data_IF_668409512153
#
_entry.id   IF_668409512153
#
_cell.length_a   1.000
_cell.length_b   1.000
_cell.length_c   1.000
_cell.angle_alpha   90.00
_cell.angle_beta   90.00
_cell.angle_gamma   90.00
#
_symmetry.space_group_name_H-M   'P 1'
#
loop_
_entity.id
_entity.type
_entity.pdbx_description
1 polymer ?
#
# COMPACT_ATOMS: atom_id res chain seq x y z
N UNK A 1 23.54 3.86 -20.40
CA UNK A 1 22.92 4.52 -18.61
C UNK A 1 23.83 3.91 -17.71
N UNK A 2 24.48 4.09 -16.77
CA UNK A 2 25.45 3.57 -15.69
C UNK A 2 24.00 3.20 -14.73
N UNK A 3 24.42 1.74 -14.23
CA UNK A 3 23.93 1.22 -12.71
C UNK A 3 23.57 2.63 -11.98
N UNK A 4 24.62 3.31 -11.26
CA UNK A 4 24.87 4.59 -10.72
C UNK A 4 23.52 5.17 -10.42
N UNK A 5 22.89 5.96 -12.06
CA UNK A 5 22.08 6.46 -12.65
C UNK A 5 20.59 6.06 -12.33
N UNK A 6 20.76 4.68 -12.70
CA UNK A 6 19.22 3.75 -12.32
C UNK A 6 19.10 4.18 -11.07
N UNK A 7 19.82 3.83 -10.14
CA UNK A 7 19.42 3.47 -8.85
C UNK A 7 19.20 5.02 -7.86
N UNK A 8 20.02 6.19 -8.69
CA UNK A 8 19.59 7.53 -8.32
C UNK A 8 18.30 8.03 -8.34
N UNK A 9 18.05 8.00 -9.75
CA UNK A 9 16.60 8.63 -10.55
C UNK A 9 15.47 7.30 -9.37
N UNK A 10 15.62 5.80 -8.93
CA UNK A 10 14.62 5.41 -8.31
C UNK A 10 14.83 5.85 -6.96
N UNK A 11 15.80 6.38 -6.08
CA UNK A 11 15.74 6.59 -5.34
C UNK A 11 15.25 8.22 -5.33
N UNK A 12 14.89 8.82 -5.88
CA UNK A 12 14.43 10.29 -5.93
C UNK A 12 13.12 10.14 -6.35
N UNK A 13 12.66 8.88 -6.96
CA UNK A 13 11.20 8.79 -7.08
C UNK A 13 10.81 8.22 -6.13
N UNK A 14 11.13 7.38 -5.58
CA UNK A 14 10.56 7.10 -3.87
C UNK A 14 10.84 8.34 -3.17
N UNK A 15 11.39 8.83 -2.91
CA UNK A 15 11.36 10.24 -1.92
C UNK A 15 10.67 10.96 -2.53
N UNK A 16 9.98 11.78 -4.02
CA UNK A 16 9.15 11.80 -4.39
C UNK A 16 7.77 11.55 -4.12
N UNK A 17 7.56 10.31 -4.27
CA UNK A 17 6.22 9.68 -3.87
C UNK A 17 6.23 9.75 -2.77
N UNK A 18 6.54 9.19 -2.17
CA UNK A 18 6.84 9.90 -0.21
C UNK A 18 6.32 10.82 0.31
N UNK A 19 6.78 11.89 -0.43
CA UNK A 19 6.40 13.44 -0.02
C UNK A 19 5.35 14.10 -0.48
N UNK A 20 4.96 13.09 -1.74
CA UNK A 20 3.50 13.79 -2.32
C UNK A 20 2.01 12.75 -1.24
N UNK A 21 2.58 11.59 -1.14
CA UNK A 21 1.97 10.61 0.17
C UNK A 21 0.71 11.30 1.04
N UNK A 22 1.59 12.33 1.69
CA UNK A 22 1.12 13.13 2.73
C UNK A 22 0.07 14.01 2.20
N UNK A 23 0.25 14.05 0.86
CA UNK A 23 -0.85 15.29 0.64
C UNK A 23 -2.56 14.83 0.86
N UNK A 24 -3.15 15.46 1.36
CA UNK A 24 -4.58 15.67 1.66
C UNK A 24 -5.35 15.39 0.00
N UNK A 25 -4.96 16.34 -0.67
CA UNK A 25 -5.51 16.27 -2.40
C UNK A 25 -4.40 15.44 -3.66
N UNK A 26 -4.89 14.94 -4.51
CA UNK A 26 -4.31 14.50 -5.56
C UNK A 26 -3.19 15.46 -6.49
N UNK A 27 -2.10 15.58 -6.11
CA UNK A 27 -1.18 17.09 -6.16
C UNK A 27 -1.10 16.85 -7.79
N UNK A 28 -1.30 18.51 -8.47
CA UNK A 28 -1.44 18.50 -10.07
C UNK A 28 0.26 18.11 -10.11
N UNK A 29 0.20 18.18 -11.77
CA UNK A 29 1.59 17.78 -12.48
C UNK A 29 2.64 18.85 -11.99
N UNK A 30 1.77 20.32 -12.32
CA UNK A 30 2.82 21.29 -11.70
C UNK A 30 3.34 21.05 -10.20
N UNK A 31 3.06 20.80 -9.10
CA UNK A 31 3.12 20.66 -8.11
C UNK A 31 4.39 19.53 -7.56
N UNK A 32 3.99 18.26 -8.34
CA UNK A 32 5.07 17.29 -8.67
C UNK A 32 5.95 17.61 -9.53
N UNK A 33 6.06 18.51 -10.09
CA UNK A 33 7.48 18.96 -10.92
C UNK A 33 8.04 19.88 -10.17
N UNK A 34 7.42 20.52 -9.31
CA UNK A 34 8.41 21.71 -8.48
C UNK A 34 8.83 21.37 -6.96
N UNK A 35 7.60 19.88 -6.90
CA UNK A 35 8.60 18.78 -5.31
C UNK A 35 9.70 17.73 -6.03
N UNK A 36 9.36 17.74 -7.28
CA UNK A 36 10.67 16.45 -8.24
C UNK A 36 12.17 17.74 -7.88
N UNK A 37 12.08 18.84 -8.21
CA UNK A 37 13.12 19.80 -8.49
C UNK A 37 13.97 19.72 -7.09
N UNK A 38 13.12 20.26 -5.97
CA UNK A 38 13.24 20.14 -4.88
C UNK A 38 14.12 18.93 -4.11
N UNK A 39 13.61 18.14 -4.33
CA UNK A 39 14.39 16.35 -4.13
C UNK A 39 15.27 16.72 -4.79
N UNK A 40 15.29 16.45 -6.25
CA UNK A 40 16.78 16.35 -7.18
C UNK A 40 17.74 17.48 -6.68
N UNK A 41 17.79 18.97 -5.89
CA UNK A 41 18.55 19.54 -5.43
C UNK A 41 19.12 19.14 -4.29
N UNK A 42 18.35 18.51 -3.04
CA UNK A 42 18.74 18.03 -2.03
C UNK A 42 19.66 16.98 -2.38
N UNK A 43 19.29 15.66 -3.30
CA UNK A 43 20.21 14.65 -3.63
C UNK A 43 21.43 15.12 -4.56
N UNK A 44 21.61 16.20 -5.30
CA UNK A 44 22.49 17.02 -6.16
C UNK A 44 22.85 16.47 -7.53
N UNK A 45 20.84 15.58 -7.95
CA UNK A 45 21.05 15.19 -9.19
C UNK A 45 20.23 16.11 -9.89
N UNK A 46 21.13 16.20 -11.03
CA UNK A 46 21.04 17.22 -12.42
C UNK A 46 20.69 16.57 -13.61
N UNK A 47 20.04 15.40 -13.93
CA UNK A 47 20.10 14.50 -15.02
C UNK A 47 18.12 14.85 -14.93
N UNK A 48 17.74 14.23 -16.03
CA UNK A 48 16.51 14.06 -16.60
C UNK A 48 15.33 14.30 -15.53
N UNK A 49 14.44 14.47 -15.09
CA UNK A 49 13.21 14.49 -14.10
C UNK A 49 12.32 14.33 -14.73
N UNK A 50 12.13 14.21 -16.16
CA UNK A 50 10.82 13.39 -16.79
C UNK A 50 10.32 11.65 -16.41
N UNK A 51 10.98 11.25 -16.41
CA UNK A 51 10.77 9.83 -16.07
C UNK A 51 10.39 9.71 -14.43
N UNK A 52 11.22 10.30 -13.55
CA UNK A 52 10.69 10.33 -12.25
C UNK A 52 9.30 11.12 -11.99
N UNK A 53 9.22 12.22 -12.78
CA UNK A 53 7.96 12.39 -12.53
C UNK A 53 6.63 11.88 -13.15
N UNK A 54 7.04 11.33 -14.07
CA UNK A 54 5.64 10.52 -14.56
C UNK A 54 5.33 9.25 -14.08
N UNK A 55 6.44 8.88 -13.58
CA UNK A 55 6.35 7.89 -12.34
C UNK A 55 5.66 8.32 -11.13
N UNK A 56 5.85 8.84 -10.49
CA UNK A 56 6.01 9.29 -9.45
C UNK A 56 4.05 9.67 -9.42
N UNK A 57 3.71 10.71 -10.47
CA UNK A 57 2.64 10.73 -11.05
C UNK A 57 1.39 9.52 -11.49
N UNK A 58 1.94 8.20 -11.72
CA UNK A 58 1.48 7.04 -12.00
C UNK A 58 1.07 6.38 -10.50
N UNK A 59 2.15 6.61 -9.81
CA UNK A 59 1.75 6.80 -8.35
C UNK A 59 1.48 6.97 -7.25
N UNK A 60 1.21 8.49 -7.79
CA UNK A 60 0.50 9.10 -6.44
C UNK A 60 -1.09 9.06 -6.82
N UNK A 61 -1.46 8.74 -8.18
CA UNK A 61 -3.01 9.16 -8.60
C UNK A 61 -3.65 7.84 -8.41
N UNK A 62 -2.66 6.52 -8.11
CA UNK A 62 -3.05 5.22 -8.01
C UNK A 62 -3.28 5.47 -6.03
N UNK A 63 -4.00 6.08 -5.79
CA UNK A 63 -3.82 5.37 -3.93
C UNK A 63 -5.23 4.75 -3.53
N UNK A 64 -5.12 3.49 -3.20
CA UNK A 64 -6.13 3.19 -2.52
C UNK A 64 -6.21 3.57 -1.01
N UNK A 65 -7.26 4.54 -0.69
CA UNK A 65 -7.80 5.11 0.78
C UNK A 65 -7.80 3.82 1.42
N UNK A 66 -7.99 3.51 3.07
CA UNK A 66 -7.73 3.17 3.79
C UNK A 66 -9.21 2.88 4.30
N UNK A 67 -9.52 1.88 3.36
CA UNK A 67 -11.17 1.20 4.00
C UNK A 67 -11.73 1.09 4.94
N UNK A 68 -13.00 2.05 5.02
CA UNK A 68 -14.04 1.89 5.99
C UNK A 68 -14.61 0.53 6.00
N UNK A 69 -14.63 0.13 7.83
CA UNK A 69 -15.07 -1.33 8.37
C UNK A 69 -16.68 -0.54 8.93
N UNK A 70 -17.72 -0.82 8.51
CA UNK A 70 -18.41 -1.40 9.79
C UNK A 70 -18.52 -2.57 10.45
N UNK A 71 -18.17 -2.96 11.71
CA UNK A 71 -18.30 -3.72 12.38
C UNK A 71 -19.41 -3.33 13.44
N UNK A 72 -20.14 -4.89 13.60
CA UNK A 72 -20.78 -4.69 14.86
C UNK A 72 -20.17 -4.77 16.30
N UNK A 73 -20.77 -3.10 16.83
CA UNK A 73 -20.21 -2.72 17.97
C UNK A 73 -19.99 -4.00 19.54
N UNK A 74 -21.54 -4.61 19.20
CA UNK A 74 -21.50 -5.85 20.61
C UNK A 74 -20.51 -6.89 20.17
N UNK A 75 -19.99 -7.80 18.94
CA UNK A 75 -19.22 -8.74 18.84
C UNK A 75 -18.28 -8.75 19.53
N UNK A 76 -18.33 -9.48 20.59
CA UNK A 76 -16.75 -10.07 20.95
C UNK A 76 -16.31 -10.65 20.21
N UNK A 77 -14.57 -10.03 19.94
CA UNK A 77 -13.49 -10.81 19.61
C UNK A 77 -12.37 -9.39 19.68
N UNK A 78 -11.30 -9.87 19.43
CA UNK A 78 -10.26 -9.32 19.23
C UNK A 78 -10.08 -9.21 18.16
N UNK A 79 -9.88 -7.69 17.84
CA UNK A 79 -9.50 -7.35 16.32
C UNK A 79 -7.83 -7.17 15.95
N UNK A 80 -6.82 -6.67 16.84
CA UNK A 80 -5.73 -7.05 17.51
C UNK A 80 -4.70 -8.51 17.04
N UNK A 81 -6.02 -9.72 17.38
CA UNK A 81 -5.33 -10.95 17.00
C UNK A 81 -4.43 -11.50 16.51
N UNK A 82 -4.64 -10.85 15.03
CA UNK A 82 -3.42 -11.59 14.41
C UNK A 82 -2.07 -11.30 14.03
N UNK A 83 -1.98 -9.56 14.80
CA UNK A 83 -0.58 -8.93 15.45
C UNK A 83 -0.03 -9.62 16.67
N UNK A 84 -0.51 -10.60 17.48
CA UNK A 84 -0.88 -11.04 18.39
C UNK A 84 0.16 -12.88 18.40
N UNK A 85 -0.22 -12.74 17.18
CA UNK A 85 0.58 -14.22 16.71
C UNK A 85 1.63 -14.28 15.81
N UNK A 86 3.02 -14.92 17.58
CA UNK A 86 3.84 -14.95 16.58
C UNK A 86 4.31 -16.26 15.35
N UNK A 87 3.24 -17.13 15.41
CA UNK A 87 3.41 -18.28 15.50
C UNK A 87 2.89 -18.51 13.70
N UNK A 88 2.41 -17.71 13.25
CA UNK A 88 1.77 -17.38 11.96
C UNK A 88 3.04 -16.89 10.69
N UNK A 89 3.27 -18.06 10.17
CA UNK A 89 4.16 -18.09 8.93
C UNK A 89 3.53 -17.06 7.38
N UNK A 90 4.19 -15.77 7.32
CA UNK A 90 3.33 -14.98 6.42
C UNK A 90 3.60 -15.40 4.85
N UNK A 91 3.94 -16.23 4.51
CA UNK A 91 4.84 -17.14 3.10
C UNK A 91 3.88 -16.54 2.23
N UNK A 92 2.31 -16.95 2.12
CA UNK A 92 1.92 -16.42 0.75
C UNK A 92 1.89 -15.11 0.83
N UNK A 93 1.42 -14.47 1.53
CA UNK A 93 1.33 -12.88 1.80
C UNK A 93 2.47 -12.29 1.15
N UNK A 94 3.54 -12.57 1.67
CA UNK A 94 4.98 -12.16 1.18
C UNK A 94 4.71 -12.72 -0.06
N UNK A 95 5.14 -13.87 -0.40
CA UNK A 95 4.82 -14.03 -1.87
C UNK A 95 3.84 -13.28 -2.77
N UNK A 96 3.07 -13.01 -2.64
CA UNK A 96 2.10 -12.22 -3.11
C UNK A 96 2.55 -10.28 -3.44
N UNK A 97 3.14 -10.55 -2.34
CA UNK A 97 3.71 -8.53 -2.00
C UNK A 97 4.99 -8.90 -3.05
N UNK A 98 5.55 -9.53 -2.89
CA UNK A 98 6.87 -9.91 -3.99
C UNK A 98 6.46 -9.73 -5.07
N UNK A 99 5.58 -10.59 -5.47
CA UNK A 99 4.98 -10.71 -7.35
C UNK A 99 4.32 -9.08 -7.76
N UNK A 100 3.37 -8.96 -6.93
CA UNK A 100 2.78 -7.31 -7.04
C UNK A 100 4.05 -6.00 -7.47
N UNK A 101 5.08 -6.42 -6.51
CA UNK A 101 6.38 -5.30 -6.67
C UNK A 101 7.08 -5.52 -7.99
N UNK A 102 7.39 -7.27 -8.43
CA UNK A 102 7.59 -7.36 -9.75
C UNK A 102 7.14 -7.01 -11.37
N UNK A 103 5.33 -6.72 -10.79
CA UNK A 103 4.56 -6.41 -11.51
C UNK A 103 4.26 -4.93 -11.63
N UNK A 104 5.36 -4.00 -10.76
CA UNK A 104 5.82 -2.49 -11.06
C UNK A 104 4.81 -2.20 -10.34
N UNK A 105 4.15 -2.80 -9.30
CA UNK A 105 3.01 -2.23 -8.48
C UNK A 105 4.01 -1.24 -7.12
N UNK A 106 3.20 0.49 -7.55
CA UNK A 106 4.21 1.42 -6.13
C UNK A 106 4.19 0.77 -5.08
N UNK A 107 5.26 0.70 -4.39
CA UNK A 107 5.63 -0.30 -2.83
C UNK A 107 4.49 0.46 -2.08
N UNK A 108 4.24 1.72 -1.68
CA UNK A 108 3.28 2.21 -1.14
C UNK A 108 1.76 1.39 -1.11
N UNK A 109 1.50 1.47 -2.12
CA UNK A 109 0.50 0.58 -2.55
C UNK A 109 -0.29 -1.06 -2.08
N UNK A 110 1.46 -1.34 -2.67
CA UNK A 110 1.41 -2.88 -1.81
C UNK A 110 1.39 -2.55 -0.29
N UNK A 111 1.95 -2.24 -0.02
CA UNK A 111 1.96 -1.88 1.45
C UNK A 111 0.47 -1.48 1.91
N UNK A 112 -0.07 -0.44 1.49
CA UNK A 112 -1.61 -0.12 1.69
C UNK A 112 -2.65 -1.32 1.50
N UNK A 113 -2.48 -2.03 0.30
CA UNK A 113 -2.96 -3.50 0.20
C UNK A 113 -2.96 -4.19 1.42
N UNK A 114 -1.58 -4.86 1.68
CA UNK A 114 -1.41 -5.93 3.06
C UNK A 114 -1.94 -5.53 4.15
N UNK A 115 -1.91 -3.77 4.59
CA UNK A 115 -2.18 -3.05 5.98
C UNK A 115 -4.02 -3.84 5.47
N UNK A 116 -4.56 -3.14 4.73
CA UNK A 116 -5.63 -3.31 4.23
C UNK A 116 -6.41 -5.00 4.70
N UNK A 117 -5.64 -6.25 4.20
CA UNK A 117 -5.61 -7.21 4.40
C UNK A 117 -5.54 -8.20 5.68
N UNK A 118 -4.88 -7.32 6.19
CA UNK A 118 -4.51 -7.75 7.84
C UNK A 118 -5.89 -7.27 8.42
N UNK A 119 -6.12 -6.51 8.42
CA UNK A 119 -7.37 -5.33 9.11
C UNK A 119 -8.58 -6.46 8.91
N UNK A 120 -8.58 -6.43 7.71
CA UNK A 120 -9.88 -7.39 7.18
C UNK A 120 -9.77 -9.01 7.67
N UNK A 121 -8.50 -9.23 7.88
CA UNK A 121 -8.52 -10.32 8.80
C UNK A 121 -8.64 -10.61 10.46
N UNK A 122 -8.04 -9.29 10.80
CA UNK A 122 -8.64 -8.78 12.40
C UNK A 122 -9.74 -8.61 12.90
N UNK A 123 -10.63 -8.58 11.82
CA UNK A 123 -12.17 -8.56 11.74
C UNK A 123 -12.81 -9.88 11.88
N UNK A 124 -11.59 -10.97 11.57
CA UNK A 124 -12.41 -12.37 11.93
C UNK A 124 -12.09 -12.68 13.16
N UNK A 125 -12.61 -13.99 13.50
CA UNK A 125 -11.78 -14.28 14.99
C UNK A 125 -10.67 -15.18 14.95
N UNK A 126 -9.67 -15.00 16.11
CA UNK A 126 -8.47 -15.83 16.02
C UNK A 126 -9.25 -17.65 16.02
N UNK A 127 -8.72 -17.98 15.26
CA UNK A 127 -9.08 -19.59 14.89
C UNK A 127 -8.72 -20.69 15.92
N UNK A 128 -7.48 -20.01 17.23
CA UNK A 128 -7.06 -21.10 18.20
C UNK A 128 -8.10 -20.37 19.37
N UNK A 129 -9.26 -19.01 19.66
CA UNK A 129 -9.46 -18.81 20.74
C UNK A 129 -10.47 -20.06 21.22
N UNK A 130 -10.56 -20.21 22.23
CA UNK A 130 -11.01 -21.33 23.19
C UNK A 130 -12.85 -20.70 22.50
N UNK A 131 -13.54 -21.65 22.60
CA UNK A 131 -15.20 -21.80 22.06
C UNK A 131 -15.20 -21.33 20.58
N UNK A 132 -14.29 -21.20 19.58
CA UNK A 132 -14.60 -20.73 18.37
C UNK A 132 -15.32 -21.43 17.44
N UNK A 133 -16.57 -21.29 17.77
CA UNK A 133 -17.71 -21.29 16.73
C UNK A 133 -18.68 -20.33 16.06
N UNK A 134 -17.31 -19.90 15.19
CA UNK A 134 -17.72 -18.20 14.57
C UNK A 134 -18.12 -18.57 12.88
N UNK A 135 -19.16 -17.55 13.07
CA UNK A 135 -19.70 -17.95 11.31
C UNK A 135 -19.46 -15.96 10.99
N UNK A 136 -18.69 -15.61 10.79
CA UNK A 136 -18.26 -13.75 9.92
C UNK A 136 -18.42 -14.12 8.97
N UNK A 137 -19.68 -12.95 8.87
CA UNK A 137 -19.39 -12.84 7.15
C UNK A 137 -19.47 -11.25 6.83
N UNK A 138 -18.55 -10.88 5.93
CA UNK A 138 -18.01 -9.45 5.45
C UNK A 138 -18.60 -9.05 4.06
N UNK A 139 -18.73 -8.30 3.79
CA UNK A 139 -18.95 -7.47 2.23
C UNK A 139 -17.54 -6.19 1.96
N UNK A 140 -17.14 -6.55 0.85
CA UNK A 140 -16.01 -5.70 0.89
C UNK A 140 -16.89 -4.73 -0.44
N UNK A 141 -17.24 -4.08 -0.44
CA UNK A 141 -17.48 -2.80 -1.09
C UNK A 141 -16.66 -1.33 -1.71
N UNK A 142 -16.37 -1.00 -2.77
CA UNK A 142 -15.44 -0.37 -3.31
C UNK A 142 -16.11 0.16 -4.89
N UNK A 143 -15.55 1.12 -5.31
CA UNK A 143 -15.50 1.76 -6.91
C UNK A 143 -14.95 0.53 -7.99
N UNK A 144 -15.13 0.76 -8.88
CA UNK A 144 -14.87 0.02 -9.81
C UNK A 144 -13.42 0.29 -9.83
N UNK A 145 -12.55 -1.05 -10.22
CA UNK A 145 -11.06 -0.77 -10.22
C UNK A 145 -10.05 -0.44 -8.70
N UNK A 146 -10.81 -0.10 -7.78
CA UNK A 146 -10.21 0.32 -6.47
C UNK A 146 -9.27 -0.90 -5.85
N UNK A 147 -9.31 -2.10 -6.58
CA UNK A 147 -8.17 -2.88 -5.91
C UNK A 147 -8.99 -4.41 -5.50
N UNK A 148 -10.23 -4.31 -5.15
CA UNK A 148 -10.97 -5.00 -4.42
C UNK A 148 -10.82 -6.74 -5.05
N UNK A 149 -10.06 -6.86 -6.24
CA UNK A 149 -9.89 -7.96 -6.46
C UNK A 149 -8.50 -8.50 -5.64
N UNK A 150 -7.55 -7.38 -6.10
CA UNK A 150 -6.53 -7.92 -5.44
C UNK A 150 -6.25 -8.14 -3.57
N UNK A 151 -7.10 -7.49 -3.20
CA UNK A 151 -7.18 -7.70 -1.32
C UNK A 151 -8.00 -9.15 -1.42
N UNK A 152 -8.93 -9.55 -2.07
CA UNK A 152 -9.41 -10.87 -2.26
C UNK A 152 -8.03 -11.97 -1.98
N UNK A 153 -7.31 -11.53 -2.88
CA UNK A 153 -6.04 -12.32 -3.72
C UNK A 153 -5.25 -12.49 -2.44
N UNK A 154 -5.10 -11.16 -2.00
CA UNK A 154 -3.94 -11.18 -0.52
C UNK A 154 -4.29 -12.10 0.42
N UNK A 155 -5.52 -12.28 1.13
CA UNK A 155 -6.51 -12.96 2.15
C UNK A 155 -6.35 -14.25 2.61
#
# INVERSE_FOLDING_TARGET
MSLTVITEERNIANALISGLANMAETPTREQVEEKARQIAAIFGYTGDLRNIVTEAMISVDTRMGAGVSLVDVTAKHDDQWVHKREDVAWTYAESYGNFLLKESWPPQMVQSLSDVTTRILGHLQDPLSEGTTWNRRGLVIGHVQSGKTANYTGL
#
